data_IF_319342114352
#
_entry.id   IF_319342114352
#
_cell.length_a   1.000
_cell.length_b   1.000
_cell.length_c   1.000
_cell.angle_alpha   90.00
_cell.angle_beta   90.00
_cell.angle_gamma   90.00
#
_symmetry.space_group_name_H-M   'P 1'
#
loop_
_entity.id
_entity.type
_entity.pdbx_description
1 polymer ?
#
# COMPACT_ATOMS: atom_id res chain seq x y z
N UNK A 1 2.76 -17.16 -1.40
CA UNK A 1 1.82 -17.86 -2.43
C UNK A 1 1.84 -16.97 -4.07
N UNK A 2 2.16 -17.53 -4.73
CA UNK A 2 2.78 -16.93 -6.42
C UNK A 2 1.26 -15.90 -6.77
N UNK A 3 1.66 -14.89 -7.00
CA UNK A 3 0.36 -13.78 -6.91
C UNK A 3 0.53 -13.15 -8.75
N UNK A 4 -0.36 -13.53 -9.40
CA UNK A 4 -0.25 -13.37 -10.78
C UNK A 4 -1.18 -11.87 -10.96
N UNK A 5 -0.82 -10.57 -11.26
CA UNK A 5 -1.42 -9.34 -11.05
C UNK A 5 -1.26 -8.75 -12.69
N UNK A 6 -2.72 -8.61 -12.71
CA UNK A 6 -3.29 -8.63 -14.54
C UNK A 6 -4.00 -6.94 -14.21
N UNK A 7 -3.38 -5.97 -14.85
CA UNK A 7 -3.46 -5.14 -15.03
C UNK A 7 -3.57 -4.50 -16.21
N UNK A 8 -4.97 -3.19 -16.54
CA UNK A 8 -5.49 -2.47 -17.51
C UNK A 8 -5.85 -0.88 -16.95
N UNK A 9 -5.14 -0.17 -17.64
CA UNK A 9 -6.07 1.18 -17.39
C UNK A 9 -7.33 1.79 -17.96
N UNK A 10 -8.38 2.61 -17.25
CA UNK A 10 -9.69 2.79 -17.98
C UNK A 10 -9.68 3.88 -18.49
N UNK A 11 -8.64 4.77 -18.49
CA UNK A 11 -8.96 6.15 -18.56
C UNK A 11 -6.87 6.79 -19.20
N UNK A 12 -5.80 6.51 -19.00
CA UNK A 12 -4.60 6.92 -18.78
C UNK A 12 -3.21 6.34 -18.77
N UNK A 13 -2.56 6.47 -19.11
CA UNK A 13 -1.48 5.95 -18.36
C UNK A 13 -1.08 5.80 -17.25
N UNK A 14 -1.10 4.87 -16.52
CA UNK A 14 -0.54 4.84 -14.95
C UNK A 14 0.71 3.80 -14.70
N UNK A 15 1.59 3.77 -14.04
CA UNK A 15 2.29 2.90 -13.56
C UNK A 15 2.15 2.13 -11.87
N UNK A 16 1.93 0.86 -12.13
CA UNK A 16 1.67 0.32 -10.58
C UNK A 16 3.12 -0.10 -10.08
N UNK A 17 3.42 0.92 -9.30
CA UNK A 17 4.73 0.70 -8.28
C UNK A 17 4.83 -0.20 -7.17
N UNK A 18 5.48 -0.83 -6.82
CA UNK A 18 5.39 -1.94 -5.44
C UNK A 18 6.74 -2.08 -4.99
N UNK A 19 7.44 -0.47 -4.12
CA UNK A 19 8.85 -0.31 -4.34
C UNK A 19 9.56 -1.13 -3.32
N UNK A 20 8.91 -1.72 -2.24
CA UNK A 20 9.57 -2.89 -1.31
C UNK A 20 9.79 -4.49 -2.19
N UNK A 21 8.64 -4.44 -2.95
CA UNK A 21 8.71 -5.52 -3.62
C UNK A 21 9.81 -5.35 -5.25
N UNK A 22 10.44 -3.88 -5.33
CA UNK A 22 10.75 -3.72 -6.61
C UNK A 22 10.31 -3.76 -7.95
N UNK A 23 9.18 -4.49 -7.80
CA UNK A 23 8.22 -4.67 -9.20
C UNK A 23 7.48 -3.35 -9.34
N UNK A 24 7.58 -2.83 -11.07
CA UNK A 24 6.70 -1.97 -11.58
C UNK A 24 6.24 -2.33 -12.53
N UNK A 25 5.38 -2.26 -13.38
CA UNK A 25 4.63 -2.68 -14.54
C UNK A 25 3.36 -1.10 -14.78
N UNK A 26 3.95 -1.09 -15.70
CA UNK A 26 2.80 0.08 -17.01
C UNK A 26 1.47 -0.49 -17.09
N UNK A 27 1.18 0.61 -16.71
CA UNK A 27 -1.20 -0.16 -16.71
C UNK A 27 -1.38 0.82 -18.44
N UNK A 28 -1.78 1.19 -18.94
CA UNK A 28 -1.91 1.20 -20.11
C UNK A 28 -3.32 1.19 -20.91
N UNK A 29 -4.03 1.86 -21.23
CA UNK A 29 -5.31 1.86 -22.20
C UNK A 29 -5.01 0.72 -23.11
N UNK A 30 -6.30 -0.09 -23.05
CA UNK A 30 -6.60 -0.72 -24.24
C UNK A 30 -5.50 -2.33 -24.60
N UNK A 31 -4.73 -2.52 -23.30
CA UNK A 31 -4.33 -3.37 -23.34
C UNK A 31 -3.63 -4.03 -21.91
N UNK A 32 -3.86 -5.31 -21.71
CA UNK A 32 -3.63 -5.73 -20.16
C UNK A 32 -2.30 -6.13 -19.61
N UNK A 33 -1.89 -5.90 -18.84
CA UNK A 33 -0.42 -6.14 -18.74
C UNK A 33 -0.16 -7.03 -17.55
N UNK A 34 1.10 -7.47 -17.06
CA UNK A 34 1.08 -8.95 -16.30
C UNK A 34 2.51 -8.59 -15.41
N UNK A 35 2.14 -9.28 -14.70
CA UNK A 35 3.63 -9.48 -13.77
C UNK A 35 3.08 -10.19 -12.47
N UNK A 36 4.27 -11.27 -11.87
CA UNK A 36 4.02 -11.98 -10.70
C UNK A 36 5.00 -12.11 -10.01
N UNK A 37 4.82 -11.73 -8.50
CA UNK A 37 6.17 -12.54 -7.75
C UNK A 37 4.92 -13.26 -6.47
N UNK A 38 6.16 -13.67 -5.95
CA UNK A 38 5.44 -14.53 -4.42
C UNK A 38 6.54 -12.99 -3.48
N UNK A 39 5.42 -13.16 -2.66
CA UNK A 39 6.23 -12.41 -1.64
C UNK A 39 6.59 -13.16 -0.20
N UNK A 40 7.95 -13.08 0.28
CA UNK A 40 8.72 -13.65 1.21
C UNK A 40 8.58 -13.55 3.28
N UNK A 41 7.98 -12.12 3.15
CA UNK A 41 7.88 -11.81 4.45
C UNK A 41 6.65 -11.49 4.67
N UNK A 42 5.87 -11.42 5.68
CA UNK A 42 4.44 -11.06 5.89
C UNK A 42 4.74 -9.26 6.20
N UNK A 43 3.33 -8.61 6.26
CA UNK A 43 3.43 -7.25 6.88
C UNK A 43 3.62 -7.45 7.91
N UNK A 44 3.28 -8.14 8.93
CA UNK A 44 3.56 -8.45 10.46
C UNK A 44 5.04 -9.28 10.48
N UNK A 45 5.17 -9.83 9.75
CA UNK A 45 6.91 -10.45 10.01
C UNK A 45 8.05 -8.98 9.71
N UNK A 46 7.55 -7.92 8.57
CA UNK A 46 8.40 -6.79 8.42
C UNK A 46 8.26 -5.73 9.46
N UNK A 47 6.79 -5.27 10.47
CA UNK A 47 7.11 -4.31 11.36
C UNK A 47 7.99 -5.00 12.72
N UNK A 48 7.65 -6.81 12.60
CA UNK A 48 8.71 -7.00 13.56
C UNK A 48 9.79 -6.86 13.27
N UNK A 49 10.45 -6.71 12.07
CA UNK A 49 12.02 -6.74 11.82
C UNK A 49 12.86 -5.62 12.53
N UNK A 50 13.74 -6.28 13.14
CA UNK A 50 14.52 -4.62 14.50
C UNK A 50 14.81 -3.38 13.72
N UNK A 51 15.49 -4.05 12.30
CA UNK A 51 16.02 -2.66 11.52
C UNK A 51 14.53 -1.96 11.07
N UNK A 52 13.30 -2.11 11.08
CA UNK A 52 12.40 -1.41 10.73
C UNK A 52 11.68 -1.24 12.03
N UNK A 53 11.69 -1.88 12.83
CA UNK A 53 11.34 -1.33 14.62
C UNK A 53 12.17 0.33 14.44
N UNK A 54 13.50 -0.30 14.81
CA UNK A 54 14.43 0.83 15.25
C UNK A 54 13.74 2.09 13.92
N UNK A 55 13.92 2.11 12.62
CA UNK A 55 13.55 2.84 11.60
C UNK A 55 12.11 3.77 11.78
N UNK A 56 10.85 3.39 12.32
CA UNK A 56 10.16 3.17 12.78
C UNK A 56 9.75 3.79 13.91
N UNK A 57 10.51 3.84 15.25
CA UNK A 57 10.78 4.36 16.20
C UNK A 57 11.60 5.84 16.03
N UNK A 58 12.21 5.92 15.08
CA UNK A 58 13.26 6.88 14.91
C UNK A 58 12.18 8.12 14.10
N UNK A 59 11.13 7.30 12.95
CA UNK A 59 10.27 8.44 12.54
C UNK A 59 8.99 8.82 13.34
N UNK A 60 8.83 8.77 14.51
CA UNK A 60 7.66 8.28 15.34
C UNK A 60 8.26 9.60 16.31
N UNK A 61 9.40 9.43 16.15
CA UNK A 61 10.15 10.04 18.05
C UNK A 61 9.86 11.41 17.10
N UNK A 62 10.77 11.82 15.51
CA UNK A 62 10.61 12.85 14.79
C UNK A 62 9.31 13.46 14.73
N UNK A 63 8.36 12.83 14.35
CA UNK A 63 6.85 12.91 13.84
C UNK A 63 6.34 13.90 15.36
N UNK A 64 6.55 13.18 16.50
CA UNK A 64 5.91 13.98 17.78
C UNK A 64 6.39 15.43 18.08
N UNK A 65 7.67 15.10 17.78
CA UNK A 65 8.49 16.42 17.88
C UNK A 65 7.83 17.71 17.04
N UNK A 66 7.79 17.33 15.60
CA UNK A 66 6.89 18.42 15.09
C UNK A 66 5.29 18.44 15.18
N UNK A 67 4.99 17.72 15.32
CA UNK A 67 3.23 17.46 15.38
C UNK A 67 3.21 18.41 17.27
N UNK A 68 3.83 18.38 18.03
CA UNK A 68 4.22 19.42 19.27
C UNK A 68 4.33 21.16 18.71
N UNK A 69 4.79 21.34 17.76
CA UNK A 69 5.10 22.45 17.03
C UNK A 69 4.13 23.22 16.26
N UNK A 70 3.43 22.33 15.27
CA UNK A 70 2.31 22.16 14.71
C UNK A 70 0.87 22.49 15.82
N UNK A 71 0.94 21.71 16.58
CA UNK A 71 -0.05 22.08 17.42
C UNK A 71 0.13 23.50 18.14
N UNK A 72 0.75 23.71 18.50
CA UNK A 72 1.43 25.34 19.02
C UNK A 72 0.79 26.27 18.02
N UNK A 73 1.08 25.97 16.82
CA UNK A 73 0.53 26.70 15.19
C UNK A 73 -0.90 26.97 15.11
N UNK A 74 -1.85 25.73 15.66
CA UNK A 74 -3.33 25.67 15.50
C UNK A 74 -3.26 24.70 14.58
N UNK A 75 -2.49 24.08 13.78
CA UNK A 75 -2.06 23.07 12.90
C UNK A 75 -2.84 21.45 13.19
N UNK A 76 -3.11 20.81 12.23
CA UNK A 76 -3.38 19.48 12.81
C UNK A 76 -1.87 18.91 12.87
N UNK A 77 -1.92 18.04 14.29
CA UNK A 77 -0.64 17.27 14.45
C UNK A 77 -0.79 16.15 13.34
N UNK A 78 0.95 15.80 13.60
CA UNK A 78 1.30 14.67 12.46
C UNK A 78 0.66 12.79 13.27
N UNK A 79 0.14 12.30 12.19
CA UNK A 79 -0.02 11.09 12.66
C UNK A 79 1.02 10.10 12.82
N UNK A 80 0.77 9.29 13.39
CA UNK A 80 2.34 8.03 13.55
C UNK A 80 2.59 7.54 12.45
N UNK A 81 3.49 6.91 12.57
CA UNK A 81 4.20 6.33 11.22
C UNK A 81 3.82 4.72 11.55
N UNK A 82 3.02 3.83 10.92
CA UNK A 82 3.40 2.31 10.67
C UNK A 82 3.91 2.11 9.64
N UNK A 83 4.24 1.03 9.42
CA UNK A 83 4.93 0.52 7.63
C UNK A 83 3.74 -0.43 7.49
N UNK A 84 3.63 0.12 6.14
CA UNK A 84 2.82 -0.60 5.18
C UNK A 84 3.56 -1.28 3.67
N UNK A 85 3.37 -1.89 3.65
CA UNK A 85 3.65 -2.48 2.10
C UNK A 85 2.83 -1.71 1.26
N UNK A 86 3.26 -0.55 -0.18
CA UNK A 86 2.45 0.25 -0.77
C UNK A 86 2.56 0.04 -1.78
N UNK A 87 1.77 0.29 -3.08
CA UNK A 87 1.25 0.53 -3.90
C UNK A 87 1.28 1.55 -4.26
N UNK A 88 1.82 2.63 -5.43
CA UNK A 88 2.02 3.84 -5.99
C UNK A 88 1.52 4.18 -7.45
N UNK A 89 1.18 5.01 -7.96
CA UNK A 89 1.76 5.40 -9.23
C UNK A 89 3.16 6.00 -9.79
N UNK A 90 3.23 5.54 -10.59
CA UNK A 90 5.13 5.76 -10.45
C UNK A 90 4.94 6.52 -12.19
N UNK A 91 3.61 6.99 -12.59
CA UNK A 91 3.62 7.70 -14.03
C UNK A 91 2.78 8.78 -13.64
N UNK A 92 2.75 9.67 -13.92
CA UNK A 92 2.48 11.10 -13.87
C UNK A 92 0.92 10.98 -14.86
N UNK A 93 -0.14 11.07 -14.25
CA UNK A 93 -1.81 10.61 -14.57
C UNK A 93 -2.59 11.79 -14.37
N UNK A 94 -2.27 12.59 -14.08
CA UNK A 94 -3.09 13.93 -13.73
C UNK A 94 -3.19 14.65 -12.30
N UNK A 95 -3.78 15.59 -11.84
CA UNK A 95 -3.91 16.69 -10.68
C UNK A 95 -3.63 15.71 -9.69
N UNK A 96 -4.58 14.68 -9.24
CA UNK A 96 -4.24 13.44 -8.03
C UNK A 96 -3.45 12.86 -8.01
N UNK A 97 -2.33 12.65 -9.20
CA UNK A 97 -1.39 11.88 -9.01
C UNK A 97 -0.62 11.02 -8.11
N UNK A 98 -0.45 12.56 -6.71
CA UNK A 98 0.18 12.26 -5.93
C UNK A 98 -0.51 11.57 -4.58
N UNK A 99 -1.83 11.01 -4.59
CA UNK A 99 -2.70 10.91 -3.46
C UNK A 99 -3.01 9.14 -4.13
N UNK A 100 -2.34 8.86 -5.20
CA UNK A 100 -2.85 7.58 -5.78
C UNK A 100 -1.81 6.66 -5.08
N UNK A 101 -2.29 6.03 -3.94
CA UNK A 101 -1.44 5.10 -2.76
C UNK A 101 -2.77 4.08 -2.47
N UNK A 102 -1.83 2.38 -2.42
CA UNK A 102 -2.74 1.47 -1.61
C UNK A 102 -1.88 1.15 -0.97
N UNK A 103 -2.62 0.33 -0.18
CA UNK A 103 -1.81 -0.42 1.32
C UNK A 103 -2.04 -2.12 0.41
N UNK A 104 -0.69 -2.53 0.47
CA UNK A 104 -0.70 -4.34 0.29
C UNK A 104 -0.56 -4.84 1.56
N UNK A 105 -1.10 -5.66 1.76
CA UNK A 105 -1.17 -6.26 3.21
C UNK A 105 -1.13 -7.93 3.07
N UNK A 106 0.39 -8.31 3.65
CA UNK A 106 0.89 -9.91 3.10
C UNK A 106 0.78 -10.35 4.46
N UNK A 107 -0.04 -11.62 4.23
CA UNK A 107 -0.87 -12.56 5.42
C UNK A 107 -0.21 -14.41 5.24
N UNK A 108 -0.06 -14.76 6.67
CA UNK A 108 -0.29 -15.89 6.32
C UNK A 108 -1.83 -16.48 5.62
N UNK A 109 -1.46 -17.58 5.17
CA UNK A 109 -2.72 -18.55 4.36
C UNK A 109 -3.31 -18.70 5.08
N UNK A 110 -3.47 -18.82 6.13
CA UNK A 110 -4.52 -19.26 7.64
C UNK A 110 -5.63 -18.15 7.99
N UNK A 111 -5.04 -16.50 7.79
CA UNK A 111 -5.09 -15.80 8.17
C UNK A 111 -5.70 -14.45 6.69
N UNK A 112 -5.29 -14.87 5.64
CA UNK A 112 -5.59 -14.91 4.47
C UNK A 112 -7.29 -15.36 4.31
N UNK A 113 -7.41 -16.46 4.46
CA UNK A 113 -8.37 -17.71 4.24
C UNK A 113 -9.38 -16.71 5.39
N UNK A 114 -9.51 -16.55 6.77
CA UNK A 114 -10.38 -15.72 7.49
C UNK A 114 -10.26 -14.75 6.80
N UNK A 115 -9.71 -14.18 6.29
CA UNK A 115 -10.10 -12.53 6.22
C UNK A 115 -11.29 -12.71 4.74
N UNK A 116 -10.96 -13.61 4.12
CA UNK A 116 -11.67 -13.53 2.37
C UNK A 116 -13.02 -13.94 3.09
N UNK A 117 -13.44 -15.13 4.34
CA UNK A 117 -14.24 -15.86 4.57
C UNK A 117 -15.35 -14.42 5.20
N UNK A 118 -14.96 -13.01 5.50
CA UNK A 118 -15.50 -12.46 6.25
C UNK A 118 -15.84 -11.60 5.13
N UNK A 119 -15.68 -11.71 3.76
CA UNK A 119 -16.02 -10.48 2.78
C UNK A 119 -17.23 -10.62 1.78
N UNK A 120 -17.97 -10.02 1.73
CA UNK A 120 -19.81 -9.76 0.94
C UNK A 120 -19.18 -10.60 -0.47
N UNK A 121 -19.91 -11.45 -1.03
CA UNK A 121 -19.96 -11.45 -2.70
C UNK A 121 -20.19 -10.25 -3.28
N UNK A 122 -19.78 -10.48 -4.68
CA UNK A 122 -20.27 -8.77 -5.65
C UNK A 122 -21.24 -8.66 -5.42
N UNK A 123 -22.09 -9.86 -5.61
CA UNK A 123 -24.23 -9.59 -5.81
C UNK A 123 -24.73 -9.02 -4.60
N UNK A 124 -23.16 -9.42 -3.61
CA UNK A 124 -24.36 -8.64 -2.02
C UNK A 124 -23.64 -7.46 -2.03
N UNK A 125 -22.64 -7.27 -2.29
CA UNK A 125 -22.01 -5.52 -2.18
C UNK A 125 -22.38 -4.67 -3.05
N UNK A 126 -23.28 -4.66 -4.37
CA UNK A 126 -23.78 -4.16 -5.52
C UNK A 126 -25.28 -4.09 -5.41
N UNK A 127 -25.96 -4.52 -4.07
CA UNK A 127 -27.35 -4.09 -3.44
C UNK A 127 -27.24 -3.69 -2.58
N UNK A 128 -26.25 -3.05 -1.95
CA UNK A 128 -26.34 -1.39 -0.61
C UNK A 128 -26.20 -0.42 -1.61
#
# INVERSE_FOLDING_TARGET
RKVLFKMRSQDVHHSAYMPFFRAQMNCVPGMITQFAFTPTMTTEEMRAEESMVAKVRKINKIRREKSLELAQNGEEPLENYEFDYLLLCNKICGTNHYNMQMKIVVDTPEDYEAWMAEQATFAEAVKQ
#
